data_IF_572457797037
#
_entry.id   IF_572457797037
#
_cell.length_a   1.000
_cell.length_b   1.000
_cell.length_c   1.000
_cell.angle_alpha   90.00
_cell.angle_beta   90.00
_cell.angle_gamma   90.00
#
_symmetry.space_group_name_H-M   'P 1'
#
loop_
_entity.id
_entity.type
_entity.pdbx_description
1 polymer ?
#
# COMPACT_ATOMS: atom_id res chain seq x y z
N UNK A 1 -2.37 -11.55 43.31
CA UNK A 1 -3.06 -12.32 42.41
C UNK A 1 -3.22 -10.35 41.44
N UNK A 2 -1.52 -10.28 41.52
CA UNK A 2 -1.45 -8.87 40.14
C UNK A 2 -1.00 -9.26 39.02
N UNK A 3 -0.75 -10.89 38.98
CA UNK A 3 -0.20 -11.19 37.86
C UNK A 3 -1.36 -11.51 36.06
N UNK A 4 -2.21 -11.92 36.68
CA UNK A 4 -3.08 -11.91 35.29
C UNK A 4 -3.45 -10.72 34.94
N UNK A 5 -3.50 -9.60 35.17
CA UNK A 5 -3.75 -8.29 34.69
C UNK A 5 -2.99 -7.79 33.85
N UNK A 6 -1.86 -8.05 33.70
CA UNK A 6 -0.46 -7.34 33.08
C UNK A 6 -0.40 -8.62 31.84
N UNK A 7 -0.87 -10.02 32.08
CA UNK A 7 -0.20 -10.86 30.90
C UNK A 7 -1.83 -10.65 29.98
N UNK A 8 -2.92 -10.43 30.88
CA UNK A 8 -3.93 -10.18 29.93
C UNK A 8 -4.10 -9.04 28.82
N UNK A 9 -3.60 -7.84 29.51
CA UNK A 9 -3.26 -6.36 28.89
C UNK A 9 -2.04 -6.51 27.79
N UNK A 10 -1.17 -7.62 28.23
CA UNK A 10 -0.21 -7.52 26.93
C UNK A 10 -0.77 -8.05 25.68
N UNK A 11 -1.20 -9.43 26.21
CA UNK A 11 -1.82 -10.19 25.10
C UNK A 11 -3.23 -9.60 24.42
N UNK A 12 -3.29 -8.58 24.90
CA UNK A 12 -4.69 -8.02 24.05
C UNK A 12 -3.87 -6.68 23.17
N UNK A 13 -2.78 -5.98 23.78
CA UNK A 13 -1.77 -4.71 22.76
C UNK A 13 -1.42 -5.52 21.73
N UNK A 14 -0.47 -6.93 21.98
CA UNK A 14 -0.13 -7.72 20.83
C UNK A 14 -0.97 -8.24 20.14
N UNK A 15 -1.99 -8.77 20.24
CA UNK A 15 -3.29 -8.79 19.16
C UNK A 15 -3.54 -7.79 18.55
N UNK A 16 -3.98 -6.47 19.32
CA UNK A 16 -4.12 -5.82 18.64
C UNK A 16 -3.18 -4.80 16.86
N UNK A 17 -2.13 -5.23 18.12
CA UNK A 17 -1.09 -4.77 16.79
C UNK A 17 -0.59 -4.87 15.56
N UNK A 18 -0.99 -6.36 16.23
CA UNK A 18 -0.67 -7.70 14.62
C UNK A 18 -1.50 -7.55 13.60
N UNK A 19 -3.51 -7.27 14.02
CA UNK A 19 -4.09 -7.08 13.42
C UNK A 19 -3.72 -5.52 12.76
N UNK A 20 -3.53 -4.46 13.53
CA UNK A 20 -3.05 -2.95 12.65
C UNK A 20 -2.47 -3.36 11.52
N UNK A 21 -0.92 -4.24 11.85
CA UNK A 21 -0.07 -4.40 11.04
C UNK A 21 0.00 -5.44 9.53
N UNK A 22 -1.07 -6.33 9.40
CA UNK A 22 -1.69 -6.80 8.27
C UNK A 22 -2.96 -6.24 7.63
N UNK A 23 -3.77 -5.11 8.28
CA UNK A 23 -4.69 -4.54 7.92
C UNK A 23 -4.03 -3.73 6.93
N UNK A 24 -3.28 -2.78 7.40
CA UNK A 24 -2.70 -1.60 7.00
C UNK A 24 -1.78 -2.05 5.96
N UNK A 25 -0.88 -3.01 5.95
CA UNK A 25 0.28 -3.62 5.05
C UNK A 25 -1.14 -4.00 3.83
N UNK A 26 -2.17 -4.71 3.81
CA UNK A 26 -3.15 -5.14 3.05
C UNK A 26 -3.42 -4.55 2.14
N UNK A 27 -4.18 -3.29 2.84
CA UNK A 27 -4.55 -1.85 2.46
C UNK A 27 -3.56 -1.45 1.70
N UNK A 28 -2.20 -1.30 1.70
CA UNK A 28 -1.28 -0.27 0.98
C UNK A 28 -0.61 -1.33 -0.10
N UNK A 29 -0.66 -2.46 -0.14
CA UNK A 29 -0.83 -3.21 -0.77
C UNK A 29 -1.70 -3.23 -2.15
N UNK A 30 -3.64 -2.80 -2.19
CA UNK A 30 -4.21 -2.88 -3.21
C UNK A 30 -4.11 -1.35 -3.53
N UNK A 31 -3.57 -0.18 -2.32
CA UNK A 31 -3.36 1.43 -3.15
C UNK A 31 -1.75 1.12 -4.27
N UNK A 32 -1.07 -0.01 -3.81
CA UNK A 32 -0.01 0.08 -4.91
C UNK A 32 -0.69 -0.09 -6.07
N UNK A 33 -1.18 -1.03 -6.34
CA UNK A 33 -2.17 -1.33 -7.81
C UNK A 33 -2.52 -0.55 -8.41
N UNK A 34 -3.19 0.52 -7.30
CA UNK A 34 -3.83 2.02 -8.40
C UNK A 34 -2.49 2.62 -8.80
N UNK A 35 -1.05 2.85 -7.81
CA UNK A 35 -0.48 3.41 -7.97
C UNK A 35 0.48 3.21 -9.26
N UNK A 36 0.64 1.97 -9.72
CA UNK A 36 1.50 0.87 -10.90
C UNK A 36 0.26 1.29 -11.77
N UNK A 37 -1.09 1.50 -11.68
CA UNK A 37 -2.14 1.36 -13.31
C UNK A 37 -2.26 3.19 -13.54
N UNK A 38 -2.68 3.71 -12.63
CA UNK A 38 -2.87 5.07 -12.81
C UNK A 38 -1.52 5.67 -12.91
N UNK A 39 -0.92 6.34 -14.17
CA UNK A 39 0.20 6.93 -14.37
C UNK A 39 0.59 8.55 -13.69
N UNK A 40 1.54 8.64 -13.06
CA UNK A 40 1.82 10.61 -12.47
C UNK A 40 2.02 11.59 -13.57
N UNK A 41 1.79 11.38 -14.74
CA UNK A 41 1.74 12.32 -16.23
C UNK A 41 1.68 11.31 -17.14
N UNK A 42 1.39 12.40 -17.84
CA UNK A 42 1.70 11.86 -19.50
C UNK A 42 3.43 11.19 -20.03
N UNK A 43 3.22 10.57 -20.43
CA UNK A 43 5.02 9.98 -20.73
C UNK A 43 5.46 10.82 -21.44
N UNK A 44 6.59 11.69 -21.39
CA UNK A 44 7.52 12.36 -22.35
C UNK A 44 8.14 11.69 -23.32
N UNK A 45 7.59 11.75 -24.27
CA UNK A 45 8.47 11.41 -25.37
C UNK A 45 9.14 9.98 -25.91
N UNK A 46 8.06 9.25 -26.90
CA UNK A 46 8.76 8.75 -27.97
C UNK A 46 8.57 9.34 -28.81
N UNK A 47 9.71 9.82 -29.22
CA UNK A 47 10.18 10.38 -30.68
C UNK A 47 10.05 9.50 -31.91
N UNK A 48 8.83 9.32 -32.73
CA UNK A 48 9.10 8.13 -33.98
C UNK A 48 9.98 9.11 -34.47
N UNK A 49 10.64 8.31 -35.49
CA UNK A 49 11.42 8.56 -35.94
C UNK A 49 11.40 9.79 -37.26
N UNK A 50 9.57 9.70 -37.48
CA UNK A 50 9.29 10.77 -38.50
C UNK A 50 8.61 11.51 -37.50
N UNK A 51 9.53 12.33 -36.63
CA UNK A 51 8.48 13.66 -36.27
C UNK A 51 7.78 14.03 -35.65
N UNK A 52 6.60 13.09 -36.34
CA UNK A 52 5.08 12.99 -35.75
C UNK A 52 5.36 12.98 -34.13
N UNK A 53 4.72 13.91 -33.72
CA UNK A 53 4.32 13.98 -32.13
C UNK A 53 2.79 12.67 -31.87
N UNK A 54 3.63 11.66 -31.24
CA UNK A 54 2.16 10.91 -30.61
C UNK A 54 1.86 11.74 -29.38
N UNK A 55 0.34 11.57 -29.52
CA UNK A 55 -1.00 12.45 -28.73
C UNK A 55 -0.48 11.21 -27.51
N UNK A 56 0.29 11.56 -26.65
CA UNK A 56 0.35 10.28 -25.21
C UNK A 56 -0.31 10.59 -24.33
N UNK A 57 -1.30 12.30 -24.80
CA UNK A 57 -2.29 12.34 -23.62
C UNK A 57 -3.08 11.87 -23.82
N UNK A 58 -3.99 11.73 -25.07
CA UNK A 58 -4.94 10.68 -25.73
C UNK A 58 -4.70 9.52 -25.05
N UNK A 59 -3.25 9.10 -24.98
CA UNK A 59 -3.03 7.31 -24.88
C UNK A 59 -3.29 7.10 -23.35
N UNK A 60 -2.74 7.90 -22.84
CA UNK A 60 -3.19 7.75 -21.25
C UNK A 60 -3.92 7.93 -20.55
N UNK A 61 -5.22 8.52 -20.98
CA UNK A 61 -7.12 8.08 -20.70
C UNK A 61 -6.84 6.87 -21.19
N UNK A 62 -6.78 6.40 -22.26
CA UNK A 62 -7.04 5.05 -23.00
C UNK A 62 -6.28 3.64 -21.91
N UNK A 63 -5.19 4.15 -21.62
CA UNK A 63 -4.90 2.77 -20.23
C UNK A 63 -5.39 2.68 -18.86
N UNK A 64 -5.44 3.96 -18.70
CA UNK A 64 -6.91 3.96 -17.34
C UNK A 64 -8.15 3.37 -17.26
N UNK A 65 -8.81 3.70 -18.57
CA UNK A 65 -9.93 3.06 -18.89
C UNK A 65 -9.92 1.73 -19.17
N UNK A 66 -8.92 1.01 -19.65
CA UNK A 66 -8.86 -0.23 -19.64
C UNK A 66 -8.26 -1.08 -18.57
N UNK A 67 -7.29 -0.13 -17.94
CA UNK A 67 -7.05 -0.80 -16.52
C UNK A 67 -7.80 -0.72 -15.36
N UNK A 68 -8.39 0.33 -15.06
CA UNK A 68 -8.78 0.44 -14.06
C UNK A 68 -10.67 -0.47 -13.92
N UNK A 69 -11.37 -0.26 -14.54
CA UNK A 69 -12.25 -1.43 -14.98
C UNK A 69 -11.50 -3.21 -14.79
N UNK A 70 -10.48 -3.56 -15.50
CA UNK A 70 -9.61 -4.34 -15.05
C UNK A 70 -9.69 -4.70 -13.42
N UNK A 71 -8.80 -3.93 -13.03
CA UNK A 71 -9.14 -3.77 -11.51
C UNK A 71 -9.83 -4.09 -11.00
N UNK A 72 -11.04 -3.52 -11.28
CA UNK A 72 -12.58 -3.24 -10.34
C UNK A 72 -12.77 -5.23 -10.30
N UNK A 73 -12.55 -5.30 -11.71
CA UNK A 73 -13.28 -6.62 -12.04
C UNK A 73 -12.63 -7.93 -11.10
N UNK A 74 -11.17 -7.49 -11.28
CA UNK A 74 -10.57 -8.86 -10.59
C UNK A 74 -10.44 -8.48 -9.18
N UNK A 75 -10.92 -7.40 -8.84
CA UNK A 75 -11.04 -7.41 -6.92
C UNK A 75 -12.08 -7.95 -6.85
N UNK A 76 -13.16 -8.18 -7.27
CA UNK A 76 -14.50 -8.72 -7.15
C UNK A 76 -14.58 -9.77 -7.61
N UNK A 77 -13.58 -10.48 -8.22
CA UNK A 77 -13.55 -12.03 -8.86
C UNK A 77 -12.79 -12.37 -7.38
N UNK A 78 -11.72 -11.54 -6.83
CA UNK A 78 -10.92 -11.94 -5.88
C UNK A 78 -11.88 -11.97 -4.45
N UNK A 79 -12.44 -11.14 -4.39
CA UNK A 79 -13.23 -11.12 -3.42
C UNK A 79 -14.41 -11.91 -3.46
N UNK A 80 -14.92 -13.02 -4.32
CA UNK A 80 -15.85 -13.89 -4.76
C UNK A 80 -15.07 -15.03 -4.50
N UNK A 81 -14.36 -15.37 -5.17
CA UNK A 81 -13.47 -16.32 -4.75
C UNK A 81 -13.00 -16.63 -3.53
N UNK A 82 -12.48 -15.50 -2.68
CA UNK A 82 -12.16 -15.73 -1.11
C UNK A 82 -13.36 -15.93 -0.36
N UNK A 83 -14.44 -15.64 -0.39
CA UNK A 83 -16.02 -16.15 0.04
C UNK A 83 -15.95 -17.70 -0.11
N UNK A 84 -16.36 -17.93 -1.59
CA UNK A 84 -16.25 -19.45 -2.02
C UNK A 84 -15.74 -20.36 -1.29
N UNK A 85 -14.17 -19.80 -0.97
CA UNK A 85 -13.43 -20.32 -0.21
C UNK A 85 -13.29 -20.45 1.28
N UNK A 86 -13.92 -19.45 1.86
CA UNK A 86 -14.24 -19.40 3.21
C UNK A 86 -15.35 -20.45 3.41
N UNK A 87 -16.60 -20.02 2.69
CA UNK A 87 -17.77 -21.39 2.40
C UNK A 87 -17.23 -22.85 2.59
N UNK A 88 -16.38 -23.13 1.39
CA UNK A 88 -15.84 -24.80 1.49
C UNK A 88 -14.89 -25.35 2.37
N UNK A 89 -14.56 -24.25 3.43
CA UNK A 89 -13.88 -25.00 4.48
C UNK A 89 -14.44 -24.83 5.48
N UNK A 90 -15.79 -25.34 5.76
CA UNK A 90 -16.81 -24.82 6.74
C UNK A 90 -16.41 -23.47 7.91
N UNK A 91 -15.65 -22.22 7.34
CA UNK A 91 -15.76 -21.44 7.92
C UNK A 91 -16.85 -20.70 7.73
N UNK A 92 -17.97 -21.10 7.70
CA UNK A 92 -19.28 -20.52 7.01
C UNK A 92 -19.72 -19.04 7.55
N UNK A 93 -18.92 -18.29 8.13
CA UNK A 93 -18.94 -17.06 8.18
C UNK A 93 -17.42 -16.57 7.50
N UNK A 94 -17.79 -15.62 6.79
CA UNK A 94 -16.72 -14.56 6.66
C UNK A 94 -16.48 -13.82 7.95
N UNK A 95 -17.85 -13.77 8.83
CA UNK A 95 -18.37 -13.27 10.18
C UNK A 95 -17.61 -14.05 11.11
N UNK A 96 -17.10 -15.17 10.93
CA UNK A 96 -16.51 -16.01 12.41
C UNK A 96 -15.69 -15.10 12.89
N UNK A 97 -15.36 -15.83 14.42
CA UNK A 97 -14.36 -14.90 14.96
C UNK A 97 -13.66 -14.61 14.83
N UNK A 98 -12.59 -14.25 13.76
CA UNK A 98 -11.23 -13.93 12.88
C UNK A 98 -11.86 -12.49 12.48
N UNK A 99 -12.00 -11.65 13.89
CA UNK A 99 -12.29 -10.56 13.39
C UNK A 99 -11.12 -9.71 12.16
N UNK A 100 -10.44 -9.85 11.97
CA UNK A 100 -8.92 -9.15 11.02
C UNK A 100 -9.50 -9.36 9.80
N UNK A 101 -9.97 -10.65 9.80
CA UNK A 101 -11.05 -11.10 7.77
C UNK A 101 -12.10 -10.37 8.03
N UNK A 102 -12.82 -10.36 8.50
CA UNK A 102 -13.94 -9.26 8.48
C UNK A 102 -13.57 -8.03 8.23
N UNK A 103 -12.22 -7.06 8.97
CA UNK A 103 -11.97 -6.00 8.85
C UNK A 103 -11.35 -5.79 7.52
N UNK A 104 -10.63 -6.81 7.31
CA UNK A 104 -9.90 -6.67 6.17
C UNK A 104 -10.67 -6.79 4.79
N UNK A 105 -11.54 -7.92 4.28
CA UNK A 105 -12.71 -7.84 3.47
C UNK A 105 -13.63 -6.48 2.92
N UNK A 106 -14.21 -6.07 4.37
CA UNK A 106 -15.00 -5.06 4.35
C UNK A 106 -14.42 -3.64 3.95
N UNK A 107 -12.84 -3.10 4.40
CA UNK A 107 -12.28 -2.75 3.92
C UNK A 107 -11.78 -2.99 2.34
N UNK A 108 -11.63 -4.21 1.87
CA UNK A 108 -11.62 -4.38 0.40
C UNK A 108 -12.66 -3.68 -0.43
N UNK A 109 -13.29 -4.56 0.34
CA UNK A 109 -14.74 -3.94 -0.69
C UNK A 109 -14.89 -2.04 -0.48
N UNK A 110 -14.94 -1.74 0.30
CA UNK A 110 -15.34 0.13 0.10
C UNK A 110 -13.98 0.23 -0.53
N UNK A 111 -12.84 0.11 -0.79
CA UNK A 111 -11.77 0.52 -1.65
C UNK A 111 -12.15 0.03 -3.19
N UNK A 112 -13.03 -1.01 -3.32
CA UNK A 112 -13.08 -1.31 -5.01
C UNK A 112 -14.10 -0.38 -4.64
N UNK A 113 -15.51 0.09 -3.97
CA UNK A 113 -16.34 0.50 -4.40
C UNK A 113 -16.29 2.03 -4.17
N UNK A 114 -15.51 2.81 -3.34
CA UNK A 114 -14.75 4.11 -3.28
C UNK A 114 -14.03 4.38 -4.05
N UNK A 115 -13.10 3.37 -4.80
CA UNK A 115 -12.08 3.85 -6.14
C UNK A 115 -13.24 3.79 -7.67
N UNK A 116 -14.31 2.75 -7.24
CA UNK A 116 -14.80 2.73 -8.74
C UNK A 116 -16.01 3.49 -8.40
N UNK A 117 -16.63 4.45 -7.62
CA UNK A 117 -17.28 5.23 -7.51
C UNK A 117 -16.34 6.59 -8.10
N UNK A 118 -14.99 6.99 -7.29
CA UNK A 118 -14.36 8.02 -7.84
C UNK A 118 -14.30 8.01 -9.10
N UNK A 119 -13.71 6.66 -9.60
CA UNK A 119 -13.53 6.58 -11.33
C UNK A 119 -14.86 7.26 -12.25
N UNK A 120 -16.03 6.41 -11.78
CA UNK A 120 -17.21 6.83 -12.88
C UNK A 120 -17.57 7.89 -12.24
N UNK A 121 -17.62 8.78 -11.44
CA UNK A 121 -18.52 9.69 -10.85
C UNK A 121 -17.89 10.82 -11.07
N UNK A 122 -16.61 10.62 -11.18
CA UNK A 122 -15.91 11.80 -11.40
C UNK A 122 -14.17 11.67 -11.71
N UNK A 123 -14.54 10.92 -13.60
CA UNK A 123 -13.22 10.68 -14.09
C UNK A 123 -11.69 11.40 -14.03
N UNK A 124 -12.19 12.98 -14.18
CA UNK A 124 -11.30 13.77 -14.17
C UNK A 124 -10.63 13.88 -12.84
N UNK A 125 -11.29 14.25 -12.00
CA UNK A 125 -10.71 14.34 -10.78
C UNK A 125 -9.87 13.01 -10.53
N UNK A 126 -10.15 11.68 -10.68
CA UNK A 126 -9.68 10.42 -10.83
C UNK A 126 -8.54 10.36 -11.74
N UNK A 127 -8.01 10.58 -12.75
CA UNK A 127 -7.25 10.68 -13.70
C UNK A 127 -5.87 11.82 -13.31
N UNK A 128 -6.47 12.91 -12.70
CA UNK A 128 -5.59 13.88 -12.33
C UNK A 128 -4.99 13.56 -10.93
N UNK A 129 -5.51 13.07 -9.31
CA UNK A 129 -5.35 12.82 -8.51
C UNK A 129 -5.20 11.58 -7.61
N UNK A 130 -5.73 10.30 -8.73
CA UNK A 130 -5.77 9.06 -7.90
C UNK A 130 -4.53 8.27 -7.79
N UNK A 131 -3.22 8.87 -7.92
CA UNK A 131 -1.76 8.61 -8.02
C UNK A 131 -1.23 8.84 -6.95
N UNK A 132 -1.23 10.06 -7.28
CA UNK A 132 -0.79 10.93 -5.88
C UNK A 132 -1.43 10.50 -4.64
N UNK A 133 -3.21 10.77 -4.13
CA UNK A 133 -3.43 10.27 -3.49
C UNK A 133 -3.20 8.65 -3.19
N UNK A 134 -3.11 7.90 -3.72
CA UNK A 134 -2.63 6.27 -3.80
C UNK A 134 -1.39 6.20 -2.64
N UNK A 135 -0.73 6.93 -3.36
CA UNK A 135 0.69 7.08 -2.94
C UNK A 135 0.87 7.61 -1.59
N UNK A 136 0.22 8.91 -1.33
CA UNK A 136 0.18 9.28 0.07
C UNK A 136 -0.38 8.60 1.30
N UNK A 137 -1.68 7.90 0.52
CA UNK A 137 -2.16 7.08 1.92
C UNK A 137 -1.66 5.64 1.68
N UNK A 138 -0.79 5.06 1.04
CA UNK A 138 0.04 4.44 0.96
C UNK A 138 1.44 4.28 1.84
N UNK A 139 1.71 5.27 1.60
CA UNK A 139 3.51 5.55 2.18
C UNK A 139 2.76 5.63 4.06
N UNK A 140 1.84 6.95 4.12
CA UNK A 140 1.12 6.88 5.72
C UNK A 140 1.41 5.55 6.17
N UNK A 141 0.90 4.84 5.80
CA UNK A 141 -0.03 3.59 6.16
C UNK A 141 1.25 2.15 6.12
N UNK A 142 2.35 2.57 5.23
CA UNK A 142 3.64 1.78 5.67
C UNK A 142 4.63 2.20 6.65
N UNK A 143 4.83 3.66 6.83
CA UNK A 143 5.13 4.52 7.52
C UNK A 143 4.75 3.88 9.25
N UNK A 144 3.45 4.08 9.47
CA UNK A 144 2.84 3.68 10.47
C UNK A 144 3.68 2.01 10.64
N UNK A 145 3.40 0.84 9.75
CA UNK A 145 3.95 -0.41 9.64
C UNK A 145 5.38 -0.26 10.35
N UNK A 146 6.24 0.60 9.40
CA UNK A 146 7.43 0.43 9.82
C UNK A 146 7.82 0.73 11.20
N UNK A 147 6.91 2.11 11.54
CA UNK A 147 7.77 2.58 12.94
C UNK A 147 7.20 1.33 14.28
N UNK A 148 5.96 0.98 13.62
CA UNK A 148 5.74 0.19 14.97
C UNK A 148 6.51 -1.14 15.38
N UNK A 149 7.45 -1.62 13.54
CA UNK A 149 8.22 -3.15 13.56
C UNK A 149 9.77 -2.22 14.22
N UNK A 150 10.02 -1.03 14.09
CA UNK A 150 11.23 -0.40 14.56
C UNK A 150 11.07 -0.16 16.00
N UNK A 151 10.27 0.19 16.60
CA UNK A 151 10.04 0.00 18.20
C UNK A 151 9.58 -1.64 18.77
N UNK A 152 9.36 -2.49 18.07
CA UNK A 152 9.00 -4.30 18.61
C UNK A 152 10.53 -4.49 18.11
N UNK A 153 11.00 -4.38 17.31
CA UNK A 153 12.62 -4.96 16.92
C UNK A 153 13.48 -5.15 17.98
N UNK A 154 14.45 -6.15 17.63
CA UNK A 154 15.44 -6.08 19.21
C UNK A 154 16.79 -6.18 18.45
N UNK A 155 17.81 -5.75 18.77
CA UNK A 155 19.36 -6.62 18.33
C UNK A 155 19.59 -5.65 16.55
N UNK A 156 19.88 -6.31 16.00
CA UNK A 156 20.54 -5.15 15.10
C UNK A 156 18.91 -5.15 13.45
N UNK A 157 18.00 -5.91 14.19
CA UNK A 157 16.99 -5.28 13.20
C UNK A 157 16.46 -3.84 13.83
N UNK A 158 16.46 -3.98 14.62
CA UNK A 158 15.90 -2.19 15.26
C UNK A 158 16.25 -1.30 14.65
N UNK A 159 18.19 -1.23 14.43
CA UNK A 159 18.89 -0.06 13.91
C UNK A 159 18.62 -0.74 12.47
N UNK A 160 18.27 -1.72 11.95
CA UNK A 160 17.57 -1.98 9.83
C UNK A 160 16.42 -1.44 9.88
N UNK A 161 15.24 -1.45 10.42
CA UNK A 161 14.16 -0.64 10.30
C UNK A 161 14.32 0.95 10.94
N UNK A 162 15.11 1.06 11.86
CA UNK A 162 15.32 2.73 12.07
C UNK A 162 15.90 3.27 11.09
N UNK A 163 17.17 2.50 10.43
CA UNK A 163 17.35 3.41 9.15
C UNK A 163 16.63 3.49 8.11
N UNK A 164 15.39 2.25 7.87
CA UNK A 164 14.23 2.23 6.78
C UNK A 164 13.19 3.91 7.32
N UNK A 165 12.84 3.86 8.36
CA UNK A 165 12.60 4.79 8.75
C UNK A 165 12.66 6.35 8.29
N UNK A 166 14.38 6.46 9.05
CA UNK A 166 15.16 7.78 8.87
C UNK A 166 14.83 8.12 6.93
N UNK A 167 15.25 7.20 6.07
CA UNK A 167 14.97 7.08 4.63
C UNK A 167 13.89 7.62 4.25
N UNK A 168 13.03 6.66 4.56
CA UNK A 168 11.98 7.18 3.99
C UNK A 168 10.80 8.64 4.76
N UNK A 169 11.48 8.91 5.75
CA UNK A 169 11.32 10.35 6.39
C UNK A 169 12.31 11.51 5.04
N UNK A 170 13.65 11.36 4.89
CA UNK A 170 14.07 11.79 3.83
C UNK A 170 13.50 11.40 2.68
N UNK A 171 12.96 10.83 2.07
CA UNK A 171 12.27 10.26 0.91
C UNK A 171 11.12 11.67 1.14
N UNK A 172 10.31 11.42 1.95
CA UNK A 172 8.98 12.10 2.23
C UNK A 172 9.53 13.85 1.50
N UNK A 173 10.39 14.46 2.72
CA UNK A 173 10.84 15.53 2.68
C UNK A 173 11.76 16.25 1.29
N UNK A 174 12.32 14.96 0.50
CA UNK A 174 12.32 15.20 -0.93
C UNK A 174 11.47 15.21 -1.78
N UNK A 175 10.43 14.50 -1.94
CA UNK A 175 9.43 15.16 -2.60
C UNK A 175 8.96 16.05 -2.42
N UNK A 176 8.30 16.52 -1.05
CA UNK A 176 7.36 18.14 -0.53
C UNK A 176 8.64 18.93 -1.45
N UNK A 177 9.84 19.18 -1.08
CA UNK A 177 10.99 19.91 -1.45
C UNK A 177 11.04 20.22 -3.09
N UNK A 178 11.07 18.76 -3.64
CA UNK A 178 10.54 18.93 -5.11
C UNK A 178 9.55 19.51 -5.62
N UNK A 179 8.48 18.88 -4.96
CA UNK A 179 7.41 19.55 -5.38
C UNK A 179 6.99 21.13 -5.41
N UNK A 180 7.72 22.04 -4.24
CA UNK A 180 7.77 22.99 -3.90
C UNK A 180 8.74 23.81 -4.97
N UNK A 181 9.78 23.28 -5.19
CA UNK A 181 11.06 23.73 -6.16
C UNK A 181 9.65 24.13 -7.68
N UNK A 182 9.41 23.17 -8.03
CA UNK A 182 9.08 22.97 -9.32
C UNK A 182 7.57 24.07 -9.54
N UNK A 183 6.93 24.31 -8.08
CA UNK A 183 6.20 25.56 -8.21
C UNK A 183 6.68 27.20 -8.05
N UNK A 184 8.09 26.74 -7.56
CA UNK A 184 8.56 28.06 -7.63
C UNK A 184 8.77 28.86 -8.67
N UNK A 185 9.92 27.54 -9.73
CA UNK A 185 10.84 27.72 -10.74
C UNK A 185 10.23 27.58 -12.14
N UNK A 186 9.26 27.07 -12.39
CA UNK A 186 8.37 26.37 -13.54
C UNK A 186 9.87 25.39 -14.04
N UNK A 187 10.59 24.92 -13.64
CA UNK A 187 11.17 24.01 -13.86
C UNK A 187 11.21 22.95 -13.54
N UNK A 188 10.36 21.75 -14.23
CA UNK A 188 10.83 20.43 -13.97
C UNK A 188 11.81 20.29 -14.34
N UNK A 189 12.39 19.12 -13.14
CA UNK A 189 13.51 18.49 -13.94
C UNK A 189 13.20 17.16 -14.61
N UNK A 190 13.32 16.36 -16.05
CA UNK A 190 12.77 15.40 -16.55
C UNK A 190 13.51 13.91 -15.58
N UNK A 191 14.08 14.00 -14.85
CA UNK A 191 14.26 13.33 -14.38
C UNK A 191 14.02 12.83 -12.47
N UNK A 192 12.93 14.41 -12.30
CA UNK A 192 12.12 14.23 -10.52
C UNK A 192 11.76 13.37 -10.35
N UNK A 193 10.81 12.55 -11.26
CA UNK A 193 9.95 11.88 -11.17
C UNK A 193 10.43 10.04 -10.50
N UNK A 194 11.62 9.87 -11.28
CA UNK A 194 12.08 8.82 -11.24
C UNK A 194 13.14 8.38 -10.11
N UNK A 195 14.09 10.08 -10.15
CA UNK A 195 14.57 10.08 -8.92
C UNK A 195 13.58 10.09 -7.48
N UNK A 196 12.34 10.75 -7.47
CA UNK A 196 11.56 10.33 -6.54
C UNK A 196 11.12 9.15 -6.41
N UNK A 197 10.89 8.20 -7.48
CA UNK A 197 10.50 6.83 -7.22
C UNK A 197 11.24 5.83 -6.57
N UNK A 198 12.96 5.76 -6.80
CA UNK A 198 13.97 5.54 -6.22
C UNK A 198 13.84 5.77 -4.97
N UNK A 199 13.81 6.83 -4.57
CA UNK A 199 13.97 7.22 -2.95
C UNK A 199 13.10 7.03 -2.37
N UNK A 200 11.51 6.52 -3.16
CA UNK A 200 10.28 6.10 -2.16
C UNK A 200 10.19 4.69 -2.06
N UNK A 201 10.06 3.97 -3.12
CA UNK A 201 10.83 2.53 -3.29
C UNK A 201 11.72 1.77 -2.95
N UNK A 202 12.80 2.29 -3.30
CA UNK A 202 14.02 1.78 -2.73
C UNK A 202 13.88 1.68 -0.92
N UNK A 203 13.58 2.42 -0.15
CA UNK A 203 13.59 1.81 1.21
C UNK A 203 12.20 1.17 1.90
N UNK A 204 11.14 1.23 0.97
CA UNK A 204 9.59 0.43 1.00
C UNK A 204 10.70 -1.57 0.99
N UNK A 205 11.44 -1.28 -0.21
CA UNK A 205 12.00 -2.64 -0.77
C UNK A 205 12.67 -3.13 0.27
N UNK A 206 13.59 -2.00 0.79
CA UNK A 206 14.86 -2.83 2.34
C UNK A 206 13.78 -2.91 2.77
N UNK A 207 12.73 -2.28 3.73
CA UNK A 207 11.70 -2.59 4.79
C UNK A 207 11.78 -4.25 4.65
N UNK A 208 10.98 -4.64 3.42
CA UNK A 208 9.97 -6.05 2.55
C UNK A 208 11.34 -7.07 2.94
N UNK A 209 12.90 -6.35 2.70
CA UNK A 209 13.67 -7.51 2.54
C UNK A 209 13.50 -7.56 3.90
N UNK A 210 14.05 -6.59 5.31
CA UNK A 210 14.46 -6.78 6.60
C UNK A 210 13.04 -7.83 6.92
N UNK A 211 12.22 -7.81 6.79
CA UNK A 211 10.61 -8.06 7.39
C UNK A 211 10.70 -9.42 6.64
N UNK A 212 11.28 -10.00 6.12
CA UNK A 212 11.02 -11.44 5.09
C UNK A 212 11.83 -11.74 6.11
N UNK A 213 12.98 -11.62 6.07
CA UNK A 213 14.59 -12.12 6.93
C UNK A 213 14.07 -12.46 7.95
N UNK A 214 13.55 -11.60 9.09
CA UNK A 214 13.60 -11.40 10.26
C UNK A 214 12.57 -12.36 10.64
N UNK A 215 10.97 -12.73 10.23
CA UNK A 215 10.00 -13.63 10.16
C UNK A 215 10.38 -14.57 9.51
N UNK A 216 11.30 -14.76 8.60
CA UNK A 216 11.36 -16.23 7.66
C UNK A 216 11.57 -17.77 8.83
N UNK A 217 12.32 -17.31 9.30
CA UNK A 217 12.08 -18.48 10.84
C UNK A 217 11.86 -18.47 11.92
N UNK A 218 10.48 -17.74 12.07
CA UNK A 218 9.80 -17.67 13.17
C UNK A 218 8.63 -18.98 13.06
N UNK A 219 8.70 -19.45 14.30
CA UNK A 219 7.88 -21.16 14.37
C UNK A 219 6.72 -20.29 14.32
N UNK A 220 5.55 -21.35 13.60
CA UNK A 220 4.34 -20.69 13.34
C UNK A 220 3.71 -21.52 15.00
N UNK A 221 3.11 -20.54 15.82
CA UNK A 221 2.81 -21.05 16.97
C UNK A 221 1.38 -21.34 16.88
N UNK A 222 1.06 -22.69 17.14
CA UNK A 222 -0.25 -23.77 16.67
C UNK A 222 -0.53 -23.85 17.74
N UNK A 223 0.07 -23.27 19.02
CA UNK A 223 -1.06 -23.15 20.35
C UNK A 223 -1.79 -21.92 20.89
N UNK A 224 -1.74 -20.89 20.09
CA UNK A 224 -2.07 -20.01 19.81
C UNK A 224 -4.03 -19.87 19.62
N UNK A 225 -4.36 -20.73 18.10
CA UNK A 225 -5.59 -21.14 17.73
C UNK A 225 -5.97 -22.13 18.18
N UNK A 226 -5.56 -23.01 19.90
CA UNK A 226 -6.32 -24.19 20.71
C UNK A 226 -7.06 -23.39 21.66
N UNK A 227 -6.69 -21.92 21.98
CA UNK A 227 -7.57 -21.39 23.86
C UNK A 227 -8.22 -20.25 22.89
#
# INVERSE_FOLDING_TARGET
MAGDGYVLKSYQYFRITMVVLVVALGFAGVLATIVALVPTGPPELLCPADGSKIDLDADTASYVTNNVPALIVSGLLACVAAYLVARRTGRTTLVGDDRNLVIGFAFGIVLIAGGAGWYFLDQDSFLTKAHGTAAAVMFVLVGIVVVINARRASGAYRWWYATVVACMAIAAVAVLACVVIAQMTDRSWRHAVLLIEILEIGPFAAFWTVQTVEHWTQPIDRTAVAA
#
